data_IF_073225387476
#
_entry.id   IF_073225387476
#
_cell.length_a   1.000
_cell.length_b   1.000
_cell.length_c   1.000
_cell.angle_alpha   90.00
_cell.angle_beta   90.00
_cell.angle_gamma   90.00
#
_symmetry.space_group_name_H-M   'P 1'
#
loop_
_entity.id
_entity.type
_entity.pdbx_description
1 polymer ?
#
# COMPACT_ATOMS: atom_id res chain seq x y z
N UNK A 1 -12.12 13.95 8.85
CA UNK A 1 -13.05 13.00 8.94
C UNK A 1 -13.10 12.53 7.69
N UNK A 2 -12.88 11.59 6.83
CA UNK A 2 -13.57 11.10 5.14
C UNK A 2 -14.95 11.16 5.41
N UNK A 3 -15.78 10.55 6.48
CA UNK A 3 -16.95 10.61 5.90
C UNK A 3 -17.56 11.51 6.20
N UNK A 4 -17.25 13.03 6.48
CA UNK A 4 -17.87 14.06 6.83
C UNK A 4 -17.99 15.06 5.94
N UNK A 5 -17.09 14.90 4.28
CA UNK A 5 -17.04 16.10 3.78
C UNK A 5 -18.25 15.95 2.23
N UNK A 6 -18.49 17.34 2.52
CA UNK A 6 -19.77 17.77 1.58
C UNK A 6 -19.67 16.96 0.47
N UNK A 7 -20.63 16.31 -0.10
CA UNK A 7 -20.85 15.95 -1.43
C UNK A 7 -20.48 17.16 -2.91
N UNK A 8 -19.24 16.53 -3.13
CA UNK A 8 -18.74 17.32 -4.65
C UNK A 8 -18.33 16.96 -5.80
N UNK A 9 -18.78 15.66 -6.00
CA UNK A 9 -19.06 14.58 -7.36
C UNK A 9 -20.75 14.65 -7.49
N UNK A 10 -20.87 14.38 -9.18
CA UNK A 10 -22.09 14.35 -9.66
C UNK A 10 -22.72 13.10 -9.51
N UNK A 11 -21.52 11.55 -9.50
CA UNK A 11 -21.90 10.44 -9.77
C UNK A 11 -23.21 10.22 -8.99
N UNK A 12 -23.96 9.31 -9.70
CA UNK A 12 -25.61 8.36 -8.88
C UNK A 12 -25.28 7.23 -8.89
N UNK A 13 -24.15 6.46 -9.06
CA UNK A 13 -23.86 5.02 -9.26
C UNK A 13 -23.19 4.44 -8.12
N UNK A 14 -22.89 5.43 -7.07
CA UNK A 14 -22.10 5.13 -6.00
C UNK A 14 -22.46 4.95 -4.79
N UNK A 15 -22.27 3.68 -4.38
CA UNK A 15 -22.87 3.03 -3.25
C UNK A 15 -22.82 4.01 -1.37
N UNK A 16 -23.90 4.43 -0.69
CA UNK A 16 -24.01 5.09 0.45
C UNK A 16 -22.70 4.96 1.41
N UNK A 17 -22.33 3.68 1.53
CA UNK A 17 -20.87 3.30 2.42
C UNK A 17 -19.76 3.50 1.81
N UNK A 18 -19.74 4.05 0.18
CA UNK A 18 -18.68 4.20 -0.26
C UNK A 18 -18.43 5.86 -0.11
N UNK A 19 -19.44 6.94 -0.51
CA UNK A 19 -19.99 8.02 -0.86
C UNK A 19 -18.49 9.28 -0.08
N UNK A 20 -18.49 8.86 1.65
CA UNK A 20 -17.30 10.07 2.03
C UNK A 20 -15.75 9.19 0.94
N UNK A 21 -15.85 7.88 1.27
CA UNK A 21 -14.21 8.16 0.32
C UNK A 21 -14.10 7.95 -1.00
N UNK A 22 -15.83 7.95 -1.75
CA UNK A 22 -15.42 8.93 -3.33
C UNK A 22 -15.59 10.42 -3.19
N UNK A 23 -15.80 10.87 -2.58
CA UNK A 23 -15.73 12.46 -1.93
C UNK A 23 -14.62 12.80 -1.96
N UNK A 24 -13.85 12.14 -1.06
CA UNK A 24 -12.76 12.62 -0.62
C UNK A 24 -11.58 12.31 -2.00
N UNK A 25 -11.65 10.99 -2.32
CA UNK A 25 -10.40 11.07 -3.39
C UNK A 25 -10.52 11.60 -4.37
N UNK A 26 -12.11 12.41 -4.92
CA UNK A 26 -12.57 12.78 -6.16
C UNK A 26 -12.15 14.68 -5.90
N UNK A 27 -12.42 15.27 -4.50
CA UNK A 27 -11.76 16.44 -4.15
C UNK A 27 -10.25 16.62 -3.87
N UNK A 28 -9.50 15.48 -4.24
CA UNK A 28 -7.79 15.51 -4.56
C UNK A 28 -7.51 15.12 -6.24
N UNK A 29 -9.08 15.57 -6.71
CA UNK A 29 -8.62 15.22 -8.31
C UNK A 29 -7.96 13.83 -8.38
N UNK A 30 -8.34 12.59 -7.32
CA UNK A 30 -7.17 11.08 -7.93
C UNK A 30 -8.41 10.27 -8.36
N UNK A 31 -9.38 10.79 -8.57
CA UNK A 31 -10.81 9.63 -9.22
C UNK A 31 -11.06 10.95 -10.22
N UNK A 32 -11.82 10.31 -11.48
CA UNK A 32 -12.45 11.66 -12.15
C UNK A 32 -14.05 10.57 -12.63
N UNK A 33 -13.86 9.44 -12.40
CA UNK A 33 -15.30 8.73 -12.94
C UNK A 33 -15.09 7.93 -14.24
N UNK A 34 -15.85 7.37 -14.66
CA UNK A 34 -16.23 7.10 -16.26
C UNK A 34 -17.06 7.97 -16.96
N UNK A 35 -17.76 8.84 -16.43
CA UNK A 35 -18.16 10.07 -16.80
C UNK A 35 -18.81 11.26 -16.00
N UNK A 36 -19.26 12.21 -16.45
CA UNK A 36 -19.85 13.06 -15.22
C UNK A 36 -20.53 13.06 -14.19
N UNK A 37 -21.34 11.67 -14.55
CA UNK A 37 -22.43 11.44 -13.53
C UNK A 37 -22.00 10.12 -13.00
N UNK A 38 -21.06 9.30 -13.34
CA UNK A 38 -20.95 7.76 -13.43
C UNK A 38 -19.31 7.27 -13.04
N UNK A 39 -19.32 6.76 -12.23
CA UNK A 39 -18.21 6.23 -11.01
C UNK A 39 -17.91 5.02 -11.73
N UNK A 40 -18.76 4.43 -11.59
CA UNK A 40 -18.55 2.54 -11.97
C UNK A 40 -18.30 1.63 -11.19
N UNK A 41 -18.66 1.84 -10.23
CA UNK A 41 -17.76 1.48 -8.76
C UNK A 41 -18.03 -0.41 -9.08
N UNK A 42 -18.67 -1.15 -9.98
CA UNK A 42 -18.96 -2.46 -10.54
C UNK A 42 -17.71 -2.72 -11.26
N UNK A 43 -17.19 -1.86 -11.79
CA UNK A 43 -16.48 -2.07 -12.93
C UNK A 43 -14.83 -2.78 -12.82
N UNK A 44 -14.78 -3.58 -13.34
CA UNK A 44 -13.24 -4.45 -13.32
C UNK A 44 -12.27 -3.37 -13.43
N UNK A 45 -11.40 -3.15 -12.45
CA UNK A 45 -10.26 -2.35 -12.11
C UNK A 45 -8.95 -2.65 -13.30
N UNK A 46 -8.78 -1.85 -13.91
CA UNK A 46 -7.48 -2.57 -15.13
C UNK A 46 -5.85 -1.46 -14.84
N UNK A 47 -4.73 -2.50 -15.45
CA UNK A 47 -3.41 -2.05 -14.67
C UNK A 47 -3.18 -0.64 -15.70
N UNK A 48 -3.83 0.04 -16.37
CA UNK A 48 -3.96 1.37 -17.00
C UNK A 48 -4.76 2.40 -15.95
N UNK A 49 -5.67 1.55 -15.67
CA UNK A 49 -6.80 3.19 -14.59
C UNK A 49 -6.06 2.85 -13.56
N UNK A 50 -5.27 1.81 -13.37
CA UNK A 50 -4.77 1.84 -11.50
C UNK A 50 -3.20 2.50 -11.61
N UNK A 51 -2.55 2.25 -12.97
CA UNK A 51 -1.23 3.52 -13.11
C UNK A 51 -1.71 4.90 -13.12
N UNK A 52 -2.73 5.12 -13.58
CA UNK A 52 -3.36 6.47 -13.74
C UNK A 52 -3.50 7.37 -12.43
N UNK A 53 -3.95 6.21 -11.94
CA UNK A 53 -4.40 6.31 -10.56
C UNK A 53 -3.17 7.17 -9.57
N UNK A 54 -2.21 6.30 -9.73
CA UNK A 54 -1.06 5.92 -9.06
C UNK A 54 -0.23 7.27 -9.54
N UNK A 55 -0.15 7.52 -10.71
CA UNK A 55 0.50 8.52 -11.05
C UNK A 55 -0.16 10.19 -10.61
N UNK A 56 -1.56 10.19 -10.40
CA UNK A 56 -2.10 11.25 -10.16
C UNK A 56 -1.44 11.44 -8.14
N UNK A 57 -1.69 10.23 -7.78
CA UNK A 57 -1.17 10.46 -6.23
C UNK A 57 0.53 10.94 -6.16
N UNK A 58 1.31 10.36 -7.16
CA UNK A 58 2.47 11.17 -7.13
C UNK A 58 2.45 13.21 -7.66
N UNK A 59 1.23 12.77 -8.23
CA UNK A 59 1.30 14.37 -8.83
C UNK A 59 1.59 14.70 -10.17
N UNK A 60 1.31 13.91 -10.87
CA UNK A 60 1.20 14.00 -12.22
C UNK A 60 -0.36 14.37 -12.50
N UNK A 61 0.09 14.83 -13.87
CA UNK A 61 -1.56 15.35 -14.24
C UNK A 61 -2.26 14.91 -15.69
N UNK A 62 -3.02 13.62 -15.67
CA UNK A 62 -3.99 13.65 -17.56
C UNK A 62 -4.62 14.31 -17.57
N UNK A 63 -4.48 15.69 -17.59
CA UNK A 63 -5.73 16.63 -17.51
C UNK A 63 -5.36 16.90 -19.19
N UNK A 64 -5.90 17.50 -19.59
CA UNK A 64 -5.79 18.25 -21.33
C UNK A 64 -4.57 19.35 -20.89
N UNK A 65 -3.37 18.82 -21.80
CA UNK A 65 -2.58 19.83 -21.78
C UNK A 65 -1.26 19.12 -20.28
N UNK A 66 -1.72 18.26 -19.78
CA UNK A 66 -0.98 17.64 -18.72
C UNK A 66 0.15 17.19 -19.15
N UNK A 67 0.61 15.75 -17.97
CA UNK A 67 2.07 15.31 -18.18
C UNK A 67 1.47 14.39 -19.28
N UNK A 68 1.07 13.09 -19.49
CA UNK A 68 0.44 12.36 -19.75
C UNK A 68 -1.45 11.62 -19.85
N UNK A 69 -1.47 11.25 -20.83
CA UNK A 69 -3.07 10.47 -21.00
C UNK A 69 -3.17 9.53 -20.21
N UNK A 70 -4.49 9.06 -20.37
CA UNK A 70 -4.75 7.95 -19.48
C UNK A 70 -4.23 6.71 -20.59
N UNK A 71 -4.25 7.08 -22.30
CA UNK A 71 -3.98 5.45 -22.57
C UNK A 71 -2.66 5.79 -22.72
N UNK A 72 -1.30 6.16 -22.27
CA UNK A 72 -0.06 6.54 -22.42
C UNK A 72 0.44 6.41 -20.78
N UNK A 73 -0.49 5.90 -20.10
CA UNK A 73 0.07 6.07 -18.77
C UNK A 73 0.89 4.32 -18.32
N UNK A 74 0.83 3.57 -18.86
CA UNK A 74 2.15 2.55 -18.87
C UNK A 74 2.94 3.13 -18.57
N UNK A 75 3.28 3.42 -20.33
CA UNK A 75 4.40 4.11 -20.94
C UNK A 75 4.92 5.20 -19.84
N UNK A 76 4.50 6.03 -19.75
CA UNK A 76 4.53 7.23 -19.04
C UNK A 76 4.75 6.37 -17.36
N UNK A 77 4.65 5.56 -17.10
CA UNK A 77 4.72 4.95 -15.63
C UNK A 77 6.62 4.93 -15.58
N UNK A 78 6.97 4.32 -17.01
CA UNK A 78 8.55 3.73 -16.88
C UNK A 78 9.18 5.29 -17.02
N UNK A 79 8.94 6.19 -18.06
CA UNK A 79 9.33 7.17 -18.64
C UNK A 79 9.76 7.97 -16.87
N UNK A 80 8.81 8.18 -16.03
CA UNK A 80 9.20 8.45 -14.72
C UNK A 80 9.91 7.59 -13.77
N UNK A 81 10.18 6.60 -14.15
CA UNK A 81 10.74 5.34 -13.41
C UNK A 81 9.82 4.46 -12.11
N UNK A 82 8.74 4.65 -11.89
CA UNK A 82 7.81 4.33 -11.23
C UNK A 82 8.10 2.65 -11.54
N UNK A 83 8.06 2.24 -13.05
CA UNK A 83 8.41 0.88 -13.11
C UNK A 83 9.26 0.57 -14.43
N UNK A 84 10.24 -0.54 -14.06
CA UNK A 84 11.10 -1.01 -15.50
C UNK A 84 10.56 -1.32 -16.52
N UNK A 85 10.82 -1.43 -18.23
CA UNK A 85 10.78 -1.56 -18.84
C UNK A 85 10.34 -2.99 -18.75
N UNK A 86 10.81 -4.15 -18.05
CA UNK A 86 10.28 -5.29 -18.20
C UNK A 86 9.71 -5.67 -16.84
N UNK A 87 9.56 -5.19 -16.31
CA UNK A 87 8.30 -5.28 -14.85
C UNK A 87 7.01 -4.67 -16.13
N UNK A 88 6.87 -3.80 -16.92
CA UNK A 88 5.90 -3.28 -17.32
C UNK A 88 5.53 -4.24 -18.01
N UNK A 89 6.02 -4.86 -19.20
CA UNK A 89 5.75 -6.19 -20.12
C UNK A 89 5.30 -7.24 -19.14
N UNK A 90 5.83 -7.93 -17.63
CA UNK A 90 5.48 -9.05 -17.02
C UNK A 90 4.16 -8.61 -16.21
N UNK A 91 3.68 -6.94 -16.24
CA UNK A 91 2.62 -7.11 -15.85
C UNK A 91 1.13 -6.75 -16.80
N UNK A 92 1.62 -6.45 -17.87
CA UNK A 92 0.73 -6.63 -19.29
C UNK A 92 0.24 -8.17 -19.54
N UNK A 93 1.03 -9.06 -19.14
CA UNK A 93 0.98 -10.47 -19.82
C UNK A 93 -0.11 -11.10 -18.53
N UNK A 94 -0.36 -10.76 -17.16
CA UNK A 94 -0.95 -11.25 -16.06
C UNK A 94 -2.12 -9.96 -15.99
N UNK A 95 -3.38 -11.18 -15.20
CA UNK A 95 -4.33 -10.60 -15.02
C UNK A 95 -3.95 -9.55 -14.00
N UNK A 96 -4.91 -8.46 -14.04
CA UNK A 96 -4.82 -7.48 -12.87
C UNK A 96 -5.14 -8.02 -11.43
N UNK A 97 -4.80 -8.26 -10.72
CA UNK A 97 -4.78 -8.90 -9.27
C UNK A 97 -4.38 -7.37 -8.44
N UNK A 98 -4.88 -8.06 -6.69
CA UNK A 98 -4.46 -7.27 -5.54
C UNK A 98 -3.41 -7.23 -5.45
N UNK A 99 -2.67 -8.61 -5.99
CA UNK A 99 -0.96 -8.73 -5.94
C UNK A 99 -0.34 -7.73 -6.96
N UNK A 100 -0.81 -7.24 -7.99
CA UNK A 100 -0.13 -6.72 -9.34
C UNK A 100 -0.45 -5.19 -8.22
N UNK A 101 -2.01 -4.56 -7.61
CA UNK A 101 -1.63 -3.57 -6.97
C UNK A 101 -1.07 -3.11 -5.92
N UNK A 102 -0.74 -4.34 -5.15
CA UNK A 102 0.04 -4.19 -3.89
C UNK A 102 1.06 -3.67 -4.28
N UNK A 103 2.02 -4.38 -5.48
CA UNK A 103 3.12 -4.23 -5.65
C UNK A 103 3.61 -3.06 -6.57
N UNK A 104 2.53 -2.10 -7.39
CA UNK A 104 2.57 -1.22 -7.89
C UNK A 104 2.38 0.33 -6.96
N UNK A 105 1.48 -0.10 -5.80
CA UNK A 105 1.71 0.68 -4.70
C UNK A 105 2.76 0.83 -4.13
N UNK A 106 3.43 -0.60 -3.89
CA UNK A 106 4.54 -0.69 -2.99
C UNK A 106 5.71 0.13 -3.52
N UNK A 107 5.78 0.17 -5.10
CA UNK A 107 6.91 1.07 -6.01
C UNK A 107 6.67 2.91 -6.11
N UNK A 108 5.14 2.36 -6.07
CA UNK A 108 5.16 3.59 -5.66
C UNK A 108 5.49 5.13 -4.34
N UNK A 109 5.15 3.69 -3.08
CA UNK A 109 5.98 3.91 -1.92
C UNK A 109 7.42 5.16 -2.09
N UNK A 110 8.29 4.21 -3.08
CA UNK A 110 9.93 4.24 -3.67
C UNK A 110 9.73 5.62 -4.39
N UNK A 111 9.21 5.67 -5.34
CA UNK A 111 9.10 6.98 -6.15
C UNK A 111 8.86 8.76 -5.64
N UNK A 112 9.69 9.60 -6.05
CA UNK A 112 9.79 10.55 -5.42
C UNK A 112 8.31 11.24 -6.26
N UNK A 113 7.69 12.64 -5.30
CA UNK A 113 6.64 13.16 -5.93
C UNK A 113 7.22 14.22 -6.78
N UNK A 114 6.24 14.09 -7.71
CA UNK A 114 6.71 15.51 -8.93
C UNK A 114 6.95 16.41 -8.68
N UNK A 115 8.16 16.86 -8.82
CA UNK A 115 8.95 18.34 -8.46
C UNK A 115 9.55 18.81 -7.00
N UNK A 116 9.46 17.36 -6.38
CA UNK A 116 9.87 17.27 -4.74
C UNK A 116 11.35 16.72 -4.95
N UNK A 117 12.24 16.54 -3.88
CA UNK A 117 13.24 15.66 -3.41
C UNK A 117 13.13 14.92 -2.19
N UNK A 118 11.45 14.41 -2.11
CA UNK A 118 11.32 13.47 -1.08
C UNK A 118 10.53 12.25 -1.80
N UNK A 119 10.29 11.25 -1.88
CA UNK A 119 9.08 10.01 -1.50
C UNK A 119 7.97 10.23 -1.26
N UNK A 120 6.95 9.40 -2.18
CA UNK A 120 5.51 9.39 -1.49
C UNK A 120 5.61 8.94 -0.08
N UNK A 121 6.86 7.74 0.25
CA UNK A 121 6.81 7.58 1.58
C UNK A 121 7.20 8.35 2.57
N UNK A 122 8.35 8.66 2.17
CA UNK A 122 8.35 10.46 3.15
C UNK A 122 7.73 11.24 3.31
N UNK A 123 6.48 11.63 2.58
CA UNK A 123 5.81 12.73 2.12
C UNK A 123 4.20 11.84 3.12
N UNK A 124 4.48 10.59 3.21
CA UNK A 124 3.15 10.00 3.35
C UNK A 124 3.59 9.74 5.97
N UNK A 125 4.70 9.79 5.81
CA UNK A 125 5.56 10.00 7.12
C UNK A 125 5.34 11.39 7.73
N UNK A 126 5.44 12.39 6.86
CA UNK A 126 5.76 13.73 7.12
C UNK A 126 3.70 14.33 8.12
N UNK A 127 2.76 13.55 6.72
CA UNK A 127 1.56 13.58 7.04
C UNK A 127 0.71 12.91 8.22
N UNK A 128 1.79 11.70 8.42
CA UNK A 128 2.00 11.08 9.97
C UNK A 128 0.19 10.01 9.67
N UNK A 129 0.46 9.67 8.00
CA UNK A 129 -0.30 8.44 8.01
C UNK A 129 0.20 7.20 8.39
N UNK A 130 1.15 6.85 8.31
CA UNK A 130 2.08 5.41 9.12
C UNK A 130 3.55 6.59 9.77
N UNK A 131 3.92 5.64 10.71
CA UNK A 131 5.07 6.00 11.51
C UNK A 131 6.36 5.78 10.30
N UNK A 132 7.79 6.56 10.93
CA UNK A 132 8.78 6.06 10.22
C UNK A 132 9.09 4.81 10.91
N UNK A 133 9.30 4.26 11.86
CA UNK A 133 10.05 2.74 12.05
C UNK A 133 9.06 1.84 11.46
N UNK A 134 7.71 1.37 11.19
CA UNK A 134 7.38 0.93 10.56
C UNK A 134 8.04 0.63 9.58
N UNK A 135 7.79 2.36 8.69
CA UNK A 135 8.51 2.43 7.26
C UNK A 135 9.72 1.65 7.17
N UNK A 136 10.55 1.86 8.51
CA UNK A 136 12.08 1.08 8.38
C UNK A 136 11.98 -0.16 7.94
N UNK A 137 10.92 -0.83 8.87
CA UNK A 137 11.05 -1.96 8.94
C UNK A 137 10.38 -3.12 8.14
N UNK A 138 9.88 -2.51 7.23
CA UNK A 138 8.77 -3.17 6.14
C UNK A 138 9.51 -2.91 4.82
N UNK A 139 10.72 -1.84 5.39
CA UNK A 139 11.97 -1.30 3.79
C UNK A 139 11.21 -0.48 2.67
N UNK A 140 10.51 -0.21 3.47
CA UNK A 140 9.95 1.15 2.76
C UNK A 140 10.76 2.24 2.12
N UNK A 141 11.56 2.51 3.68
CA UNK A 141 12.62 3.88 3.64
C UNK A 141 13.74 3.38 2.97
N UNK A 142 14.28 3.56 1.65
CA UNK A 142 15.95 3.30 1.19
C UNK A 142 16.66 3.53 1.85
N UNK A 143 17.94 2.65 1.27
CA UNK A 143 19.12 2.71 2.24
C UNK A 143 19.80 4.06 2.45
N UNK A 144 19.77 4.17 1.22
CA UNK A 144 20.50 5.59 0.81
C UNK A 144 19.98 7.05 1.55
N UNK A 145 18.53 6.34 2.15
CA UNK A 145 17.86 7.87 2.75
C UNK A 145 17.57 7.55 4.07
N UNK A 146 18.62 6.53 4.64
CA UNK A 146 18.18 5.65 6.17
C UNK A 146 19.31 7.10 7.06
N UNK A 147 18.88 7.46 8.34
CA UNK A 147 19.72 8.41 8.78
C UNK A 147 20.38 7.45 10.06
N UNK A 148 21.67 7.88 10.76
CA UNK A 148 22.20 7.22 11.64
C UNK A 148 21.18 6.73 12.57
N UNK A 149 20.15 6.85 13.26
CA UNK A 149 18.85 7.39 13.89
C UNK A 149 17.96 5.48 13.68
N UNK A 150 17.82 5.72 12.59
CA UNK A 150 17.36 4.98 11.21
C UNK A 150 18.03 3.32 11.66
N UNK A 151 18.89 3.62 11.22
CA UNK A 151 20.32 2.28 11.51
C UNK A 151 20.20 1.64 13.13
N UNK A 152 19.99 2.74 14.17
CA UNK A 152 19.99 2.46 15.59
C UNK A 152 18.44 1.65 15.90
N UNK A 153 17.20 1.86 15.57
CA UNK A 153 15.71 1.32 15.14
C UNK A 153 16.14 0.39 14.46
N UNK A 154 16.87 -0.13 13.47
CA UNK A 154 16.75 -1.53 12.75
C UNK A 154 17.49 -2.37 13.74
N UNK A 155 18.70 -1.81 13.96
CA UNK A 155 19.39 -2.73 15.21
C UNK A 155 18.62 -3.34 16.31
N UNK A 156 18.06 -2.34 16.83
CA UNK A 156 17.19 -2.87 17.84
C UNK A 156 16.18 -3.92 17.68
N UNK A 157 15.53 -3.62 16.39
CA UNK A 157 14.76 -4.79 15.55
C UNK A 157 15.49 -5.94 15.35
N UNK A 158 16.40 -5.71 14.93
CA UNK A 158 17.45 -7.16 14.70
C UNK A 158 17.30 -8.18 16.09
N UNK A 159 18.05 -7.48 17.06
CA UNK A 159 18.01 -8.09 18.44
C UNK A 159 16.87 -8.39 19.02
N UNK A 160 15.60 -8.01 18.60
CA UNK A 160 14.31 -8.40 18.86
C UNK A 160 14.16 -9.69 18.49
N UNK A 161 14.40 -9.55 16.91
CA UNK A 161 14.49 -11.01 16.42
C UNK A 161 15.16 -12.19 16.71
N UNK A 162 15.88 -11.91 16.94
CA UNK A 162 17.06 -12.59 18.04
C UNK A 162 16.64 -13.81 18.93
N UNK A 163 15.54 -13.07 19.57
CA UNK A 163 14.53 -13.74 20.71
C UNK A 163 14.01 -14.37 20.43
N UNK A 164 13.95 -15.56 21.07
CA UNK A 164 12.84 -17.21 21.43
C UNK A 164 11.37 -16.45 20.84
N UNK A 165 10.68 -17.27 19.72
CA UNK A 165 9.70 -16.35 18.97
C UNK A 165 8.50 -16.38 20.04
N UNK A 166 8.57 -16.90 21.03
CA UNK A 166 7.73 -17.11 22.27
C UNK A 166 7.63 -15.39 22.59
N UNK A 167 8.98 -15.20 23.45
CA UNK A 167 9.22 -13.78 23.69
C UNK A 167 8.77 -12.64 22.57
N UNK A 168 8.67 -12.53 21.52
CA UNK A 168 8.35 -11.67 20.53
C UNK A 168 6.85 -11.47 20.52
N UNK A 169 6.03 -12.60 20.71
CA UNK A 169 4.99 -12.98 20.36
C UNK A 169 4.20 -12.24 21.37
N UNK A 170 4.84 -11.74 22.78
CA UNK A 170 4.27 -11.20 24.11
C UNK A 170 4.90 -10.13 23.92
N UNK A 171 5.59 -9.78 23.53
CA UNK A 171 5.73 -7.96 23.27
C UNK A 171 5.19 -6.74 21.82
N UNK A 172 4.76 -7.66 20.93
CA UNK A 172 4.02 -7.20 20.29
C UNK A 172 2.79 -7.41 19.95
N UNK A 173 1.78 -6.37 20.10
CA UNK A 173 0.43 -5.76 19.56
C UNK A 173 0.07 -6.38 18.02
N UNK A 174 0.76 -6.63 17.55
CA UNK A 174 0.83 -6.93 15.92
C UNK A 174 1.35 -7.71 15.50
N UNK A 175 0.94 -8.70 15.05
CA UNK A 175 0.84 -10.09 14.27
C UNK A 175 1.25 -9.48 13.19
N UNK A 176 3.03 -9.86 12.83
CA UNK A 176 3.39 -9.42 11.40
C UNK A 176 3.68 -11.11 10.65
N UNK A 177 2.64 -11.49 9.86
CA UNK A 177 1.89 -12.68 9.21
C UNK A 177 3.29 -12.72 7.87
N UNK A 178 4.28 -13.60 8.07
CA UNK A 178 5.49 -13.60 7.14
C UNK A 178 5.47 -14.93 6.81
N UNK A 179 5.35 -14.98 5.52
CA UNK A 179 5.71 -17.23 5.05
C UNK A 179 6.62 -17.88 6.22
N UNK A 180 7.22 -16.85 6.36
CA UNK A 180 8.32 -17.65 7.46
C UNK A 180 7.88 -18.21 8.97
N UNK A 181 7.59 -17.60 9.48
CA UNK A 181 6.92 -17.29 10.74
C UNK A 181 5.68 -18.34 10.73
N UNK A 182 4.97 -18.46 9.85
CA UNK A 182 3.95 -19.05 9.23
C UNK A 182 4.56 -20.96 9.69
N UNK A 183 5.21 -20.81 9.42
CA UNK A 183 6.09 -22.84 9.39
C UNK A 183 6.42 -22.70 10.94
N UNK A 184 6.92 -21.98 11.57
CA UNK A 184 7.18 -22.04 12.68
C UNK A 184 6.06 -22.03 13.48
N UNK A 185 5.07 -21.06 13.50
CA UNK A 185 4.00 -21.14 14.20
C UNK A 185 3.00 -22.17 14.22
N UNK A 186 2.83 -22.81 13.17
CA UNK A 186 2.76 -24.11 12.59
C UNK A 186 3.04 -25.01 13.50
N UNK A 187 4.25 -24.62 13.71
CA UNK A 187 5.07 -26.29 14.76
C UNK A 187 4.88 -25.76 16.00
N UNK A 188 4.89 -24.62 16.50
CA UNK A 188 4.50 -24.18 17.80
C UNK A 188 2.78 -24.60 18.46
N UNK A 189 2.00 -24.36 17.51
CA UNK A 189 0.75 -25.04 17.05
C UNK A 189 0.30 -26.38 17.20
N UNK A 190 1.59 -27.65 16.72
CA UNK A 190 1.67 -28.52 17.00
C UNK A 190 2.14 -29.39 17.84
N UNK A 191 3.03 -28.49 18.42
CA UNK A 191 3.61 -28.43 20.39
C UNK A 191 2.10 -28.70 21.12
N UNK A 192 1.45 -28.85 21.23
CA UNK A 192 -0.06 -28.60 22.12
C UNK A 192 -0.05 -28.79 23.40
N UNK A 193 1.25 -28.65 23.91
CA UNK A 193 1.37 -28.76 25.77
C UNK A 193 1.81 -27.05 26.29
N UNK A 194 1.38 -26.02 25.44
CA UNK A 194 1.84 -24.97 26.04
C UNK A 194 -0.07 -24.11 25.78
N UNK A 195 -0.44 -23.52 27.12
CA UNK A 195 -1.11 -23.05 27.16
C UNK A 195 -1.29 -21.21 26.70
N UNK A 196 -0.55 -21.14 25.72
CA UNK A 196 0.05 -19.89 24.63
C UNK A 196 -0.80 -20.37 23.60
N UNK A 197 0.11 -21.37 23.06
CA UNK A 197 -0.48 -21.88 21.93
C UNK A 197 -2.04 -21.93 21.69
N UNK A 198 -2.79 -22.07 22.48
CA UNK A 198 -4.31 -21.92 22.39
C UNK A 198 -4.85 -20.19 22.49
N UNK A 199 -3.92 -19.92 23.40
CA UNK A 199 -4.34 -18.30 23.17
C UNK A 199 -4.28 -17.55 21.71
N UNK A 200 -3.28 -18.17 21.12
CA UNK A 200 -2.83 -17.53 19.73
C UNK A 200 -3.61 -18.59 18.61
N UNK A 201 -3.83 -19.55 18.81
CA UNK A 201 -4.91 -20.59 17.67
C UNK A 201 -6.25 -19.46 17.72
N UNK A 202 -6.80 -19.46 18.42
CA UNK A 202 -8.01 -18.11 17.87
C UNK A 202 -8.00 -17.05 17.33
N UNK A 203 -6.61 -16.53 17.41
CA UNK A 203 -6.08 -15.41 16.40
C UNK A 203 -5.63 -15.92 14.98
N UNK A 204 -4.82 -16.22 15.09
CA UNK A 204 -4.47 -17.21 13.83
C UNK A 204 -5.37 -17.75 12.83
N UNK A 205 -6.61 -18.65 13.51
CA UNK A 205 -8.01 -19.10 12.84
C UNK A 205 -8.77 -18.13 11.89
N UNK A 206 -8.67 -17.06 12.93
CA UNK A 206 -10.07 -16.13 12.43
C UNK A 206 -9.35 -15.09 11.26
N UNK A 207 -8.03 -15.10 11.46
CA UNK A 207 -7.55 -14.32 9.87
C UNK A 207 -7.20 -15.15 9.05
N UNK A 208 -7.35 -16.39 8.63
CA UNK A 208 -7.01 -16.85 7.78
C UNK A 208 -7.85 -17.42 6.50
N UNK A 209 -9.41 -16.73 7.06
CA UNK A 209 -10.64 -17.30 6.49
C UNK A 209 -11.57 -16.03 6.21
N UNK A 210 -11.24 -14.65 6.16
CA UNK A 210 -11.47 -13.52 5.57
C UNK A 210 -10.74 -12.56 4.78
#
# INVERSE_FOLDING_TARGET
NVKSQPKQHSFTDVPTWAEGYINFVYNQNLVKGISNTLFSPSQQLDLKSYLTFIMRVLGYSDAEGGDFTWNDAPEYAVKVGLLSKNKLKELQQEEFSRGVMLEISFAALHSNVKGEGFTLAEQLIKKGVFDRKSALIYGVIPQEKRTADDEAILAEVAKSEERPMVERLVDTDYFIYNRKNCAEVKKLMDDVNSDFALINRSHVLNESYT
#
